data_IF_182877297269
#
_entry.id   IF_182877297269
#
_cell.length_a   1.000
_cell.length_b   1.000
_cell.length_c   1.000
_cell.angle_alpha   90.00
_cell.angle_beta   90.00
_cell.angle_gamma   90.00
#
_symmetry.space_group_name_H-M   'P 1'
#
loop_
_entity.id
_entity.type
_entity.pdbx_description
1 polymer ?
#
# COMPACT_ATOMS: atom_id res chain seq x y z
N UNK A 1 -0.85 -1.23 -17.82
CA UNK A 1 -1.16 -1.16 -16.29
C UNK A 1 -2.48 -1.93 -16.64
N UNK A 2 -2.58 -3.04 -15.95
CA UNK A 2 -4.27 -3.54 -16.24
C UNK A 2 -4.85 -3.06 -15.65
N UNK A 3 -6.89 -2.64 -15.94
CA UNK A 3 -7.66 -2.00 -15.35
C UNK A 3 -7.70 -2.02 -13.81
N UNK A 4 -7.62 -3.66 -13.33
CA UNK A 4 -7.69 -3.93 -12.18
C UNK A 4 -6.59 -3.21 -10.82
N UNK A 5 -5.81 -3.38 -12.12
CA UNK A 5 -4.82 -2.89 -10.61
C UNK A 5 -4.58 -1.18 -10.81
N UNK A 6 -4.97 -0.45 -12.05
CA UNK A 6 -5.05 0.99 -11.91
C UNK A 6 -6.38 1.53 -10.91
N UNK A 7 -7.66 0.98 -11.10
CA UNK A 7 -8.58 0.83 -9.85
C UNK A 7 -8.36 0.54 -8.54
N UNK A 8 -7.48 -0.14 -8.33
CA UNK A 8 -7.25 -0.37 -6.83
C UNK A 8 -6.03 0.97 -6.09
N UNK A 9 -5.49 1.18 -7.11
CA UNK A 9 -4.45 2.25 -6.91
C UNK A 9 -5.11 3.29 -5.96
N UNK A 10 -6.14 3.99 -6.87
CA UNK A 10 -6.90 5.29 -7.22
C UNK A 10 -7.60 5.34 -5.97
N UNK A 11 -8.50 3.89 -5.87
CA UNK A 11 -9.15 3.56 -4.06
C UNK A 11 -8.11 3.66 -3.11
N UNK A 12 -7.12 3.17 -3.09
CA UNK A 12 -5.85 3.12 -1.97
C UNK A 12 -5.89 4.90 -2.05
N UNK A 13 -5.50 5.51 -2.81
CA UNK A 13 -5.06 6.59 -3.15
C UNK A 13 -6.41 7.75 -2.28
N UNK A 14 -7.31 7.35 -2.43
CA UNK A 14 -8.82 7.98 -2.39
C UNK A 14 -8.84 7.51 -1.03
N UNK A 15 -9.00 6.66 -0.04
CA UNK A 15 -8.58 5.69 0.96
C UNK A 15 -7.80 6.41 2.01
N UNK A 16 -6.57 6.73 1.68
CA UNK A 16 -5.28 7.49 1.67
C UNK A 16 -5.75 8.75 2.81
N UNK A 17 -6.18 9.97 1.66
CA UNK A 17 -6.26 11.15 1.44
C UNK A 17 -7.63 11.15 2.31
N UNK A 18 -8.22 10.13 2.72
CA UNK A 18 -10.01 10.35 4.03
C UNK A 18 -9.37 9.90 4.91
N UNK A 19 -8.02 9.42 4.90
CA UNK A 19 -7.34 8.96 6.71
C UNK A 19 -6.60 10.65 6.80
N UNK A 20 -6.35 10.95 5.89
CA UNK A 20 -5.29 12.11 6.22
C UNK A 20 -6.40 13.25 6.77
N UNK A 21 -7.14 13.47 5.85
CA UNK A 21 -8.49 14.43 6.03
C UNK A 21 -9.03 14.68 7.70
N UNK A 22 -9.50 12.98 7.85
CA UNK A 22 -10.12 12.82 9.29
C UNK A 22 -9.29 12.39 10.24
N UNK A 23 -7.75 12.78 9.97
CA UNK A 23 -7.13 12.72 11.40
C UNK A 23 -6.30 14.16 11.62
N UNK A 24 -6.62 15.31 10.66
CA UNK A 24 -6.06 16.57 11.00
C UNK A 24 -7.79 17.06 11.59
N UNK A 25 -9.08 16.79 11.46
CA UNK A 25 -9.99 17.07 11.54
C UNK A 25 -10.04 17.42 13.36
N UNK A 26 -10.72 18.93 13.53
CA UNK A 26 -10.77 19.02 15.34
C UNK A 26 -11.20 18.07 16.05
N UNK A 27 -12.16 17.45 15.78
CA UNK A 27 -12.78 16.17 16.15
C UNK A 27 -12.44 14.93 15.14
N UNK A 28 -11.87 14.49 15.40
CA UNK A 28 -11.87 13.02 14.77
C UNK A 28 -12.62 11.95 14.92
N UNK A 29 -13.46 11.24 13.88
CA UNK A 29 -14.22 10.18 14.08
C UNK A 29 -13.21 8.90 14.19
N UNK A 30 -12.70 8.41 15.26
CA UNK A 30 -11.77 6.95 15.56
C UNK A 30 -12.65 6.44 15.13
N UNK A 31 -13.90 5.65 15.22
CA UNK A 31 -14.34 4.92 13.93
C UNK A 31 -14.12 4.98 12.60
N UNK A 32 -14.51 5.78 12.48
CA UNK A 32 -14.22 6.28 11.05
C UNK A 32 -12.80 5.78 10.66
N UNK A 33 -12.39 6.35 11.07
CA UNK A 33 -10.47 6.34 10.96
C UNK A 33 -10.03 4.64 11.13
N UNK A 34 -10.78 4.10 11.98
CA UNK A 34 -10.19 2.63 12.05
C UNK A 34 -10.61 1.81 11.34
N UNK A 35 -12.29 1.99 10.51
CA UNK A 35 -12.82 1.76 9.36
C UNK A 35 -11.93 1.97 8.22
N UNK A 36 -11.36 3.10 8.16
CA UNK A 36 -10.81 3.59 6.82
C UNK A 36 -9.12 2.53 6.51
N UNK A 37 -8.55 2.54 7.79
CA UNK A 37 -7.28 1.89 8.29
C UNK A 37 -7.41 0.09 7.85
N UNK A 38 -8.16 -0.17 8.26
CA UNK A 38 -9.03 -1.92 7.62
C UNK A 38 -9.28 -1.93 6.33
N UNK A 39 -9.51 -0.74 5.89
CA UNK A 39 -10.19 -0.55 4.40
C UNK A 39 -8.76 -1.11 3.66
N UNK A 40 -7.78 0.36 3.89
CA UNK A 40 -6.48 0.46 3.13
C UNK A 40 -5.72 -1.06 3.65
N UNK A 41 -5.99 -1.64 4.50
CA UNK A 41 -4.93 -2.89 5.14
C UNK A 41 -5.53 -4.15 3.88
N UNK A 42 -7.00 -4.23 3.58
CA UNK A 42 -7.68 -4.97 2.53
C UNK A 42 -7.34 -4.92 1.33
N UNK A 43 -7.01 -3.27 0.92
CA UNK A 43 -6.76 -3.31 -0.42
C UNK A 43 -5.03 -3.41 -0.27
N UNK A 44 -4.51 -3.63 0.44
CA UNK A 44 -3.11 -3.44 0.64
C UNK A 44 -2.80 -5.26 0.13
N UNK A 45 -3.32 -6.06 0.80
CA UNK A 45 -3.54 -7.53 0.60
C UNK A 45 -3.91 -8.02 -0.83
N UNK A 46 -5.13 -7.00 -1.25
CA UNK A 46 -5.35 -7.43 -2.96
C UNK A 46 -4.00 -6.65 -3.94
N UNK A 47 -3.50 -5.38 -3.54
CA UNK A 47 -2.32 -5.13 -4.20
C UNK A 47 -1.25 -6.34 -4.04
N UNK A 48 -0.70 -6.85 -3.09
CA UNK A 48 0.12 -7.78 -2.65
C UNK A 48 -0.19 -9.07 -3.86
N UNK A 49 -1.79 -9.79 -3.47
CA UNK A 49 -1.73 -10.65 -4.24
C UNK A 49 -1.45 -10.48 -5.71
N UNK A 50 -1.82 -9.20 -6.24
CA UNK A 50 -1.57 -8.98 -7.53
C UNK A 50 -0.23 -8.90 -7.95
N UNK A 51 0.95 -7.96 -7.02
CA UNK A 51 2.53 -8.28 -7.21
C UNK A 51 2.60 -9.44 -7.55
N UNK A 52 2.37 -10.81 -6.75
CA UNK A 52 2.99 -11.92 -6.74
C UNK A 52 2.68 -12.22 -8.13
N UNK A 53 1.41 -12.22 -8.56
CA UNK A 53 1.62 -12.57 -10.07
C UNK A 53 2.22 -11.98 -11.37
N UNK A 54 2.96 -10.86 -10.82
CA UNK A 54 3.90 -10.21 -11.66
C UNK A 54 5.28 -10.50 -11.42
N UNK A 55 5.68 -11.38 -12.55
CA UNK A 55 7.12 -11.63 -12.40
C UNK A 55 7.67 -10.38 -11.70
N UNK A 56 8.41 -11.22 -10.49
CA UNK A 56 9.55 -9.81 -9.87
C UNK A 56 10.60 -10.15 -10.45
N UNK A 57 11.27 -9.24 -11.02
CA UNK A 57 12.79 -8.94 -11.27
C UNK A 57 13.51 -9.90 -10.46
N UNK A 58 14.26 -10.67 -10.46
CA UNK A 58 15.12 -11.80 -9.34
C UNK A 58 15.95 -10.24 -8.79
N UNK A 59 15.62 -10.44 -7.72
CA UNK A 59 16.80 -8.89 -7.02
C UNK A 59 17.78 -9.54 -7.34
N UNK A 60 19.23 -8.56 -7.25
CA UNK A 60 20.37 -8.51 -7.25
C UNK A 60 21.20 -9.04 -6.06
N UNK A 61 21.44 -10.21 -6.20
CA UNK A 61 22.35 -11.08 -5.47
C UNK A 61 23.41 -9.86 -4.96
N UNK A 62 23.23 -9.52 -3.88
CA UNK A 62 24.52 -8.05 -3.08
C UNK A 62 25.56 -9.46 -2.61
N UNK A 63 26.00 -9.40 -3.51
CA UNK A 63 27.57 -10.58 -3.69
C UNK A 63 28.44 -9.70 -2.32
N UNK A 64 28.58 -10.69 -1.22
CA UNK A 64 29.23 -9.89 -0.47
C UNK A 64 30.97 -10.55 -0.73
N UNK A 65 31.29 -9.07 -1.29
CA UNK A 65 32.60 -9.47 -2.08
C UNK A 65 33.40 -8.12 -1.30
N UNK A 66 32.76 -7.34 -0.60
CA UNK A 66 33.76 -6.33 -0.03
C UNK A 66 33.65 -6.09 1.57
N UNK A 67 33.77 -6.95 2.59
CA UNK A 67 34.70 -7.14 3.81
C UNK A 67 35.43 -7.34 3.87
N UNK A 68 36.35 -6.61 3.84
CA UNK A 68 38.10 -6.53 3.83
C UNK A 68 39.26 -6.33 2.92
N UNK A 69 38.59 -4.59 3.32
CA UNK A 69 40.51 -3.79 2.99
C UNK A 69 40.18 -2.95 3.89
#
# INVERSE_FOLDING_TARGET
>A
MSRTLHSLLIKSAHIQSKIERERVRTAPDWIMLLRLKMLRLRLKSRLSALSIRVPRPPMPKTSPAFAGV
#
